data_IF_878502089909
#
_entry.id   IF_878502089909
#
_cell.length_a   1.000
_cell.length_b   1.000
_cell.length_c   1.000
_cell.angle_alpha   90.00
_cell.angle_beta   90.00
_cell.angle_gamma   90.00
#
_symmetry.space_group_name_H-M   'P 1'
#
loop_
_entity.id
_entity.type
_entity.pdbx_description
1 polymer ?
#
# COMPACT_ATOMS: atom_id res chain seq x y z
N UNK A 1 -11.81 -13.35 13.69
CA UNK A 1 -12.06 -13.24 12.54
C UNK A 1 -11.98 -11.41 11.79
N UNK A 2 -10.44 -11.94 10.79
CA UNK A 2 -10.42 -11.01 10.00
C UNK A 2 -11.15 -11.14 8.83
N UNK A 3 -12.06 -9.89 8.79
CA UNK A 3 -12.87 -9.85 7.71
C UNK A 3 -11.81 -9.23 6.91
N UNK A 4 -11.43 -9.81 5.58
CA UNK A 4 -11.02 -9.55 4.20
C UNK A 4 -12.08 -8.64 3.50
N UNK A 5 -12.56 -7.20 3.13
CA UNK A 5 -13.46 -6.64 2.77
C UNK A 5 -12.78 -6.89 0.95
N UNK A 6 -12.90 -7.97 0.13
CA UNK A 6 -13.17 -8.12 -0.87
C UNK A 6 -13.49 -7.05 -2.16
N UNK A 7 -14.14 -5.71 -1.38
CA UNK A 7 -13.99 -4.46 -2.21
C UNK A 7 -13.59 -3.28 -2.16
N UNK A 8 -12.90 -3.44 -1.04
CA UNK A 8 -11.32 -2.33 -0.73
C UNK A 8 -10.23 -2.66 -0.77
N UNK A 9 -9.44 -3.09 -1.66
CA UNK A 9 -7.69 -3.56 -1.53
C UNK A 9 -7.44 -2.44 -0.11
N UNK A 10 -7.57 -2.11 1.42
CA UNK A 10 -7.38 -1.53 1.93
C UNK A 10 -7.65 -2.37 3.42
N UNK A 11 -6.48 -2.86 4.16
CA UNK A 11 -6.10 -3.01 5.24
C UNK A 11 -7.72 -2.33 6.69
N UNK A 12 -7.75 -3.30 7.42
CA UNK A 12 -8.12 -2.78 8.96
C UNK A 12 -7.81 -3.44 10.04
N UNK A 13 -7.28 -2.64 11.43
CA UNK A 13 -7.15 -3.42 12.63
C UNK A 13 -8.70 -3.28 13.22
N UNK A 14 -9.71 -3.97 13.62
CA UNK A 14 -10.53 -4.12 14.73
C UNK A 14 -10.53 -4.48 15.97
N UNK A 15 -10.28 -3.94 16.88
CA UNK A 15 -10.47 -4.44 18.40
C UNK A 15 -12.07 -4.41 18.70
N UNK A 16 -12.77 -5.74 19.16
CA UNK A 16 -13.78 -5.58 19.33
C UNK A 16 -14.25 -5.29 20.50
N UNK A 17 -13.22 -5.36 21.88
CA UNK A 17 -13.28 -5.01 23.21
C UNK A 17 -13.67 -3.24 23.30
N UNK A 18 -12.78 -2.69 22.59
CA UNK A 18 -12.75 -1.34 22.39
C UNK A 18 -13.31 -0.63 21.45
N UNK A 19 -14.10 -1.23 20.72
CA UNK A 19 -14.42 -1.20 19.29
C UNK A 19 -13.74 0.11 18.63
N UNK A 20 -12.50 -0.05 18.75
CA UNK A 20 -11.52 0.56 17.70
C UNK A 20 -11.08 0.36 16.41
N UNK A 21 -11.37 0.74 15.26
CA UNK A 21 -11.03 0.52 14.33
C UNK A 21 -9.83 1.41 13.34
N UNK A 22 -9.08 1.13 12.90
CA UNK A 22 -7.68 1.62 12.40
C UNK A 22 -8.02 1.08 11.14
N UNK A 23 -7.70 1.53 9.88
CA UNK A 23 -7.74 2.28 8.95
C UNK A 23 -6.86 2.42 8.48
N UNK A 24 -5.66 1.17 7.55
CA UNK A 24 -3.96 1.81 7.15
C UNK A 24 -3.79 1.53 5.81
N UNK A 25 -2.67 1.39 4.93
CA UNK A 25 -2.17 0.91 4.07
C UNK A 25 -1.22 0.21 4.15
N UNK A 26 -0.97 -0.94 3.49
CA UNK A 26 0.06 -1.83 3.21
C UNK A 26 0.70 -2.05 2.28
N UNK A 27 1.77 -3.00 2.61
CA UNK A 27 2.26 -3.14 1.06
C UNK A 27 1.47 -3.17 -0.50
N UNK A 28 0.79 -4.33 0.19
CA UNK A 28 -0.52 -5.12 -0.77
C UNK A 28 -0.78 -3.74 -1.41
N UNK A 29 -2.03 -2.81 -0.84
CA UNK A 29 -2.85 -1.65 -1.01
C UNK A 29 -2.15 -0.70 -1.64
N UNK A 30 -0.44 -0.39 -1.31
CA UNK A 30 -0.04 0.28 -2.08
C UNK A 30 0.51 0.40 -3.45
N UNK A 31 1.01 -1.71 -3.14
CA UNK A 31 1.24 -2.27 -4.97
C UNK A 31 -0.18 -1.70 -5.79
N UNK A 32 -1.31 -2.18 -5.26
CA UNK A 32 -2.26 -1.87 -5.91
C UNK A 32 -2.50 -0.55 -6.78
N UNK A 33 -2.39 0.38 -5.62
CA UNK A 33 -2.54 1.91 -5.89
C UNK A 33 -1.80 2.45 -6.88
N UNK A 34 -0.58 1.82 -6.53
CA UNK A 34 0.67 2.20 -7.95
C UNK A 34 0.40 1.44 -9.11
N UNK A 35 -0.34 0.49 -9.33
CA UNK A 35 -0.70 -0.02 -10.10
C UNK A 35 -1.56 0.43 -11.17
N UNK A 36 -2.74 0.93 -10.25
CA UNK A 36 -3.78 2.05 -10.79
C UNK A 36 -2.56 3.36 -11.46
N UNK A 37 -2.28 4.09 -10.78
CA UNK A 37 -1.86 4.76 -11.36
C UNK A 37 -0.64 4.55 -12.77
N UNK A 38 0.07 3.87 -12.59
CA UNK A 38 0.68 3.14 -14.07
C UNK A 38 -0.44 2.67 -15.30
N UNK A 39 -1.82 2.33 -14.88
CA UNK A 39 -2.53 2.00 -15.83
C UNK A 39 -3.33 2.97 -15.94
N UNK A 40 -3.37 4.08 -15.41
CA UNK A 40 -4.53 5.04 -15.95
C UNK A 40 -3.46 6.34 -16.19
N UNK A 41 -2.40 6.01 -16.66
CA UNK A 41 -1.39 7.36 -17.02
C UNK A 41 -1.22 8.99 -16.04
N UNK A 42 -1.51 8.39 -14.80
CA UNK A 42 -1.14 9.55 -13.52
C UNK A 42 0.68 9.20 -13.48
N UNK A 43 0.63 10.70 -12.84
CA UNK A 43 2.55 10.66 -12.89
C UNK A 43 2.54 10.09 -11.59
N UNK A 44 2.07 9.26 -11.23
CA UNK A 44 2.87 8.80 -9.71
C UNK A 44 2.02 8.23 -8.36
N UNK A 45 2.29 7.98 -7.46
CA UNK A 45 2.14 8.06 -6.05
C UNK A 45 2.74 9.28 -5.02
N UNK A 46 2.00 9.63 -4.18
CA UNK A 46 2.30 10.44 -3.20
C UNK A 46 1.91 9.85 -1.69
N UNK A 47 3.09 9.75 -0.55
CA UNK A 47 2.84 9.49 0.50
C UNK A 47 2.99 10.49 1.80
N UNK A 48 1.86 10.90 2.30
CA UNK A 48 2.31 11.82 3.62
C UNK A 48 2.11 11.23 4.58
N UNK A 49 3.26 10.92 5.70
CA UNK A 49 5.02 11.16 5.33
C UNK A 49 5.53 9.26 5.66
N UNK A 50 7.10 10.01 5.43
CA UNK A 50 7.45 8.11 5.15
C UNK A 50 8.03 8.29 6.84
N UNK A 51 7.46 8.87 7.89
CA UNK A 51 7.80 9.15 9.00
C UNK A 51 7.61 7.49 9.69
N UNK A 52 6.04 6.79 9.55
CA UNK A 52 5.37 5.69 9.73
C UNK A 52 5.89 4.55 9.16
N UNK A 53 6.61 4.63 7.96
CA UNK A 53 7.03 3.64 7.34
C UNK A 53 8.13 2.68 8.29
N UNK A 54 8.63 1.17 7.56
CA UNK A 54 9.64 0.57 8.98
C UNK A 54 11.02 0.97 9.00
N UNK A 55 11.81 0.71 9.04
CA UNK A 55 13.63 1.53 9.45
C UNK A 55 13.91 1.03 7.75
N UNK A 56 13.24 -0.16 7.27
CA UNK A 56 13.75 -0.53 6.12
C UNK A 56 12.92 -0.20 4.72
N UNK A 57 11.86 1.05 4.85
CA UNK A 57 11.34 1.56 3.81
C UNK A 57 10.27 0.77 3.05
N UNK A 58 9.57 -0.30 3.56
CA UNK A 58 8.73 -1.56 3.23
C UNK A 58 7.80 -0.84 2.12
N UNK A 59 7.35 0.18 2.61
CA UNK A 59 5.78 0.72 2.04
C UNK A 59 6.46 1.49 0.82
N UNK A 60 7.39 2.32 1.23
CA UNK A 60 8.31 2.80 -0.27
C UNK A 60 9.17 1.91 -1.47
N UNK A 61 9.12 0.98 -0.87
CA UNK A 61 9.79 -0.30 -1.32
C UNK A 61 8.82 -0.81 -2.52
N UNK A 62 7.63 -1.03 -1.78
CA UNK A 62 6.35 -1.47 -2.24
C UNK A 62 6.01 -0.35 -3.63
N UNK A 63 5.55 0.86 -3.27
CA UNK A 63 5.53 1.77 -4.26
C UNK A 63 6.39 1.67 -5.42
N UNK A 64 7.80 1.62 -4.90
CA UNK A 64 8.87 1.84 -5.92
C UNK A 64 8.87 0.59 -7.08
N UNK A 65 8.83 -0.46 -6.31
CA UNK A 65 8.92 -1.77 -7.67
C UNK A 65 7.79 -1.74 -8.62
N UNK A 66 6.75 -1.02 -8.23
CA UNK A 66 5.72 -0.67 -9.25
C UNK A 66 5.84 -0.03 -10.57
N UNK A 67 6.57 1.44 -10.11
CA UNK A 67 6.49 2.22 -10.46
C UNK A 67 7.96 2.14 -11.78
N UNK A 68 9.06 1.78 -10.44
CA UNK A 68 10.17 1.24 -11.34
C UNK A 68 11.03 0.40 -11.37
N UNK A 69 10.13 -0.63 -12.30
CA UNK A 69 10.55 -2.02 -12.33
C UNK A 69 11.61 -2.36 -12.95
N UNK A 70 12.70 -3.19 -12.31
CA UNK A 70 13.77 -3.78 -12.53
C UNK A 70 14.13 -3.82 -14.02
N UNK A 71 14.92 -3.52 -14.81
CA UNK A 71 15.56 -3.86 -16.10
C UNK A 71 15.96 -5.53 -16.23
N UNK A 72 15.41 -6.27 -16.52
CA UNK A 72 16.04 -7.42 -16.62
C UNK A 72 17.12 -7.53 -17.82
N UNK A 73 18.00 -7.71 -17.25
CA UNK A 73 19.60 -7.90 -18.20
C UNK A 73 19.00 -8.96 -19.40
N UNK A 74 19.17 -8.49 -20.60
CA UNK A 74 19.50 -9.59 -21.42
C UNK A 74 20.29 -10.09 -21.78
#
# INVERSE_FOLDING_TARGET
MLIESDIFSKPFLFNPSTKNLISYDDSFSLEEKASYAVEHGLGGVEMFDATGDTPDSQLMKSVRKVLLPRKKNS
#
